data_IF_591714947160
#
_entry.id   IF_591714947160
#
_cell.length_a   1.000
_cell.length_b   1.000
_cell.length_c   1.000
_cell.angle_alpha   90.00
_cell.angle_beta   90.00
_cell.angle_gamma   90.00
#
_symmetry.space_group_name_H-M   'P 1'
#
loop_
_entity.id
_entity.type
_entity.pdbx_description
1 polymer ?
#
# COMPACT_ATOMS: atom_id res chain seq x y z
N UNK A 1 -3.48 -17.31 -4.78
CA UNK A 1 -1.99 -17.26 -4.16
C UNK A 1 -1.83 -16.53 -2.46
N UNK A 2 -1.32 -16.84 -1.84
CA UNK A 2 -1.27 -16.41 -0.37
C UNK A 2 0.11 -15.69 0.03
N UNK A 3 -0.17 -14.45 0.36
CA UNK A 3 1.18 -13.69 0.28
C UNK A 3 1.53 -13.20 1.66
N UNK A 4 2.85 -13.62 1.99
CA UNK A 4 3.33 -13.44 3.62
C UNK A 4 2.78 -14.44 4.57
N UNK A 5 3.50 -13.96 5.90
CA UNK A 5 3.27 -15.10 7.38
C UNK A 5 3.00 -14.12 8.18
N UNK A 6 2.11 -14.76 9.30
CA UNK A 6 2.27 -13.89 10.92
C UNK A 6 3.54 -14.89 11.89
N UNK A 7 3.05 -14.23 12.71
CA UNK A 7 3.55 -15.50 13.76
C UNK A 7 2.82 -16.25 14.22
N UNK A 8 3.17 -17.31 15.16
CA UNK A 8 2.34 -18.24 15.66
C UNK A 8 0.85 -17.99 16.27
N UNK A 9 0.71 -16.61 16.71
CA UNK A 9 -0.21 -15.97 17.32
C UNK A 9 -0.89 -14.78 16.72
N UNK A 10 -0.38 -14.38 15.05
CA UNK A 10 -1.17 -13.75 14.35
C UNK A 10 -0.95 -12.48 14.77
N UNK A 11 -0.15 -12.07 15.46
CA UNK A 11 -0.09 -10.57 16.18
C UNK A 11 0.86 -9.72 15.31
N UNK A 12 1.77 -10.19 14.49
CA UNK A 12 3.35 -9.67 13.60
C UNK A 12 3.18 -10.40 12.26
N UNK A 13 3.52 -9.76 11.35
CA UNK A 13 3.88 -10.20 9.98
C UNK A 13 4.97 -10.69 10.32
N UNK A 14 5.56 -11.45 10.05
CA UNK A 14 7.07 -12.02 10.02
C UNK A 14 7.79 -12.15 8.47
N UNK A 15 6.74 -12.50 7.60
CA UNK A 15 7.37 -12.91 6.19
C UNK A 15 6.48 -11.60 5.07
N UNK A 16 7.63 -11.33 3.75
CA UNK A 16 6.76 -10.56 3.10
C UNK A 16 5.75 -9.30 3.81
N UNK A 17 6.16 -8.81 4.71
CA UNK A 17 5.48 -7.85 4.84
C UNK A 17 5.26 -6.45 3.79
N UNK A 18 3.43 -6.32 3.94
CA UNK A 18 2.67 -5.39 3.07
C UNK A 18 2.49 -4.51 4.05
N UNK A 19 2.61 -2.89 4.30
CA UNK A 19 1.85 -1.68 4.67
C UNK A 19 0.50 -1.63 4.22
N UNK A 20 -0.80 -0.99 4.48
CA UNK A 20 -1.82 -0.31 4.12
C UNK A 20 -1.26 0.49 3.21
N UNK A 21 -0.33 1.08 2.92
CA UNK A 21 0.42 2.15 1.97
C UNK A 21 0.93 1.50 0.78
N UNK A 22 1.33 0.63 0.80
CA UNK A 22 2.09 -0.35 0.15
C UNK A 22 1.06 -1.05 -1.11
N UNK A 23 -0.05 -1.83 -0.28
CA UNK A 23 -1.10 -2.17 -0.86
C UNK A 23 -2.17 -0.70 -1.56
N UNK A 24 -2.09 0.37 -0.84
CA UNK A 24 -2.57 1.23 -1.65
C UNK A 24 -1.87 1.89 -3.37
N UNK A 25 -0.19 1.98 -2.70
CA UNK A 25 0.23 1.97 -4.01
C UNK A 25 0.56 0.88 -5.10
N UNK A 26 0.54 -0.35 -5.00
CA UNK A 26 -0.52 -1.29 -5.88
C UNK A 26 -1.35 -1.07 -6.65
N UNK A 27 -2.49 -0.79 -6.00
CA UNK A 27 -4.18 -0.54 -6.21
C UNK A 27 -4.13 0.37 -7.10
N UNK A 28 -3.11 1.66 -6.92
CA UNK A 28 -3.12 2.75 -8.23
C UNK A 28 -2.15 2.65 -9.24
N UNK A 29 -1.34 1.85 -9.03
CA UNK A 29 -0.03 1.46 -10.03
C UNK A 29 -1.25 0.42 -11.37
N UNK A 30 -2.47 -0.50 -10.95
CA UNK A 30 -3.23 -0.66 -12.01
C UNK A 30 -4.29 -0.13 -12.37
N UNK A 31 -4.31 0.89 -12.27
CA UNK A 31 -5.30 1.73 -12.39
C UNK A 31 -4.13 2.96 -13.39
N UNK A 32 -2.95 2.71 -13.31
CA UNK A 32 -2.45 3.57 -14.26
C UNK A 32 -2.31 4.92 -13.46
N UNK A 33 -2.56 5.08 -12.47
CA UNK A 33 -2.01 6.41 -11.20
C UNK A 33 -1.22 6.34 -10.45
N UNK A 34 -0.06 7.15 -10.05
CA UNK A 34 0.71 7.52 -10.11
C UNK A 34 0.49 7.87 -8.38
N UNK A 35 1.01 7.21 -7.58
CA UNK A 35 0.43 7.08 -5.89
C UNK A 35 1.70 8.31 -5.01
N UNK A 36 2.61 9.18 -5.95
CA UNK A 36 3.26 9.82 -5.44
C UNK A 36 2.54 11.29 -5.89
N UNK A 37 1.88 11.18 -6.59
CA UNK A 37 0.91 12.75 -7.56
C UNK A 37 -0.42 12.45 -7.41
N UNK A 38 -0.99 11.34 -6.79
CA UNK A 38 -1.72 11.28 -6.71
C UNK A 38 -2.73 12.10 -5.27
N UNK A 39 -3.16 13.25 -5.43
CA UNK A 39 -3.45 13.83 -3.85
C UNK A 39 -4.69 14.81 -4.33
N UNK A 40 -5.30 14.70 -3.53
CA UNK A 40 -6.99 15.13 -3.52
C UNK A 40 -7.25 16.25 -2.56
N UNK A 41 -8.64 16.85 -2.39
CA UNK A 41 -8.61 18.00 -1.39
C UNK A 41 -9.90 17.35 -0.69
N UNK A 42 -9.92 17.38 0.64
CA UNK A 42 -11.35 17.21 1.58
C UNK A 42 -10.65 17.74 2.82
N UNK A 43 -12.15 18.79 3.04
CA UNK A 43 -11.97 19.76 4.42
C UNK A 43 -11.21 20.72 4.20
N UNK A 44 -10.37 21.11 3.03
CA UNK A 44 -9.64 22.41 2.77
C UNK A 44 -8.21 22.08 3.36
N UNK A 45 -7.96 20.74 3.40
CA UNK A 45 -6.59 19.64 3.16
C UNK A 45 -6.64 19.16 2.38
N UNK A 46 -5.06 19.03 1.60
CA UNK A 46 -4.32 18.42 0.92
C UNK A 46 -4.11 16.61 1.38
N UNK A 47 -4.85 15.90 0.36
CA UNK A 47 -4.48 14.61 1.30
C UNK A 47 -4.04 13.81 -0.01
N UNK A 48 -3.01 12.56 0.55
CA UNK A 48 -2.73 11.31 -0.64
C UNK A 48 -3.38 10.02 0.51
N UNK A 49 -3.73 9.32 -0.39
CA UNK A 49 -4.28 7.72 -0.24
C UNK A 49 -3.54 6.66 0.62
N UNK A 50 -1.57 7.63 0.76
CA UNK A 50 -0.85 6.64 1.14
C UNK A 50 0.16 7.77 2.59
N UNK A 51 -1.06 8.95 2.40
CA UNK A 51 -0.51 9.11 3.83
C UNK A 51 1.01 10.06 3.94
N UNK A 52 1.69 10.10 2.72
CA UNK A 52 3.01 10.20 2.35
C UNK A 52 4.06 9.76 2.69
N UNK A 53 3.77 8.35 3.33
CA UNK A 53 4.38 7.15 3.43
C UNK A 53 5.59 6.78 2.15
N UNK A 54 6.16 6.22 2.58
CA UNK A 54 7.19 5.65 1.52
C UNK A 54 6.91 3.92 0.96
N UNK A 55 5.52 4.56 0.49
CA UNK A 55 5.07 2.94 -0.33
C UNK A 55 6.26 2.32 -1.51
N UNK A 56 6.37 0.99 -1.36
CA UNK A 56 6.69 0.14 -2.38
C UNK A 56 5.05 -0.46 -3.05
N UNK A 57 5.38 -0.12 -4.41
CA UNK A 57 4.44 -0.96 -5.36
C UNK A 57 5.12 -2.87 -5.28
N UNK A 58 4.03 -3.74 -4.63
CA UNK A 58 4.18 -5.32 -4.11
C UNK A 58 3.73 -5.85 -5.46
N UNK A 59 4.71 -6.00 -6.14
CA UNK A 59 4.94 -6.94 -7.43
C UNK A 59 4.68 -7.98 -7.44
N UNK A 60 4.82 -8.77 -6.28
CA UNK A 60 4.78 -10.01 -5.95
C UNK A 60 3.34 -10.42 -5.87
N UNK A 61 2.40 -10.28 -5.75
CA UNK A 61 0.86 -10.15 -5.62
C UNK A 61 0.26 -9.90 -6.82
N UNK A 62 1.00 -8.72 -7.72
CA UNK A 62 0.36 -8.88 -9.25
C UNK A 62 0.77 -10.50 -10.21
N UNK A 63 -0.71 -10.71 -11.02
CA UNK A 63 -0.57 -11.72 -11.63
C UNK A 63 -0.88 -11.18 -13.57
#
# INVERSE_FOLDING_TARGET
HIHGETDEWGHRSVRDKVNHYDYHATLLRLFGLDHDHLNYKRGGRVQSLIDGQPARVVEEIMA
#
